data_IF_251973806204
#
_entry.id   IF_251973806204
#
_cell.length_a   1.000
_cell.length_b   1.000
_cell.length_c   1.000
_cell.angle_alpha   90.00
_cell.angle_beta   90.00
_cell.angle_gamma   90.00
#
_symmetry.space_group_name_H-M   'P 1'
#
loop_
_entity.id
_entity.type
_entity.pdbx_description
1 polymer ?
#
# COMPACT_ATOMS: atom_id res chain seq x y z
N UNK A 1 -16.03 -30.44 2.04
CA UNK A 1 -14.79 -30.34 1.13
C UNK A 1 -14.84 -28.93 0.38
N UNK A 2 -14.64 -27.66 0.54
CA UNK A 2 -14.66 -26.98 -0.16
C UNK A 2 -13.09 -26.59 -0.64
N UNK A 3 -12.69 -26.41 -1.89
CA UNK A 3 -11.05 -26.64 -1.94
C UNK A 3 -10.85 -24.70 -1.60
N UNK A 4 -9.65 -24.60 -0.57
CA UNK A 4 -9.52 -22.81 -0.35
C UNK A 4 -9.40 -22.63 -1.72
N UNK A 5 -10.23 -21.49 -1.55
CA UNK A 5 -10.29 -20.35 -2.57
C UNK A 5 -8.97 -20.00 -3.11
N UNK A 6 -8.45 -20.37 -3.82
CA UNK A 6 -7.20 -19.63 -4.85
C UNK A 6 -7.71 -18.38 -4.72
N UNK A 7 -6.86 -17.56 -3.57
CA UNK A 7 -6.53 -16.28 -3.38
C UNK A 7 -6.36 -15.27 -5.23
N UNK A 8 -7.69 -14.89 -5.28
CA UNK A 8 -7.40 -13.87 -6.67
C UNK A 8 -5.85 -13.59 -7.49
N UNK A 9 -5.21 -13.96 -8.37
CA UNK A 9 -3.80 -13.46 -8.52
C UNK A 9 -4.29 -12.46 -8.47
N UNK A 10 -2.45 -11.07 -8.05
CA UNK A 10 -2.64 -10.12 -7.85
C UNK A 10 -2.76 -8.80 -9.07
N UNK A 11 -3.33 -10.00 -10.25
CA UNK A 11 -3.32 -8.82 -11.27
C UNK A 11 -4.77 -8.98 -11.52
N UNK A 12 -5.60 -9.76 -10.81
CA UNK A 12 -6.84 -9.63 -11.39
C UNK A 12 -7.89 -8.57 -11.22
N UNK A 13 -8.87 -8.39 -12.39
CA UNK A 13 -9.55 -7.42 -12.32
C UNK A 13 -11.38 -7.91 -11.38
N UNK A 14 -12.02 -6.88 -10.66
CA UNK A 14 -12.72 -6.84 -10.06
C UNK A 14 -13.95 -5.46 -10.64
N UNK A 15 -15.26 -5.98 -10.21
CA UNK A 15 -15.98 -4.78 -10.43
C UNK A 15 -16.41 -4.06 -9.55
N UNK A 16 -16.74 -2.29 -9.36
CA UNK A 16 -16.93 -1.61 -8.83
C UNK A 16 -18.69 -1.54 -8.39
N UNK A 17 -19.14 -0.77 -7.33
CA UNK A 17 -20.08 -0.85 -7.76
C UNK A 17 -20.30 0.22 -5.99
N UNK A 18 -20.83 1.39 -6.25
CA UNK A 18 -21.26 2.76 -4.91
C UNK A 18 -22.60 2.25 -4.29
N UNK A 19 -23.05 1.20 -4.71
CA UNK A 19 -24.25 0.40 -3.63
C UNK A 19 -23.82 -0.09 -2.07
N UNK A 20 -24.47 0.81 -1.11
CA UNK A 20 -23.80 0.26 0.15
C UNK A 20 -24.09 -1.19 0.82
N UNK A 21 -25.05 -1.91 -0.17
CA UNK A 21 -24.76 -3.35 -0.03
C UNK A 21 -23.46 -4.16 0.01
N UNK A 22 -22.78 -3.74 -1.10
CA UNK A 22 -21.53 -4.17 -1.33
C UNK A 22 -20.52 -3.96 -0.42
N UNK A 23 -20.96 -3.41 0.84
CA UNK A 23 -20.42 -3.69 2.01
C UNK A 23 -20.25 -4.70 2.82
N UNK A 24 -20.82 -5.80 2.13
CA UNK A 24 -20.45 -7.01 2.59
C UNK A 24 -19.60 -8.01 2.79
N UNK A 25 -19.01 -8.56 3.94
CA UNK A 25 -18.13 -9.68 3.77
C UNK A 25 -18.14 -10.53 2.40
N UNK A 26 -18.13 -10.20 1.12
CA UNK A 26 -18.35 -11.59 0.04
C UNK A 26 -17.14 -11.24 -0.60
N UNK A 27 -16.53 -12.75 -1.41
CA UNK A 27 -15.38 -12.43 -2.27
C UNK A 27 -15.66 -11.54 -3.23
N UNK A 28 -16.75 -11.45 -3.83
CA UNK A 28 -16.84 -10.63 -5.08
C UNK A 28 -16.38 -9.06 -5.26
N UNK A 29 -16.92 -8.66 -3.42
CA UNK A 29 -16.92 -7.15 -2.89
C UNK A 29 -15.81 -6.74 -2.68
N UNK A 30 -14.81 -7.77 -2.12
CA UNK A 30 -13.22 -7.92 -1.24
C UNK A 30 -12.45 -6.89 -1.78
N UNK A 31 -12.26 -6.82 -3.70
CA UNK A 31 -11.88 -5.59 -4.21
C UNK A 31 -12.24 -3.81 -3.71
N UNK A 32 -13.43 -4.02 -3.67
CA UNK A 32 -14.20 -2.26 -3.60
C UNK A 32 -13.88 -2.42 -1.98
N UNK A 33 -14.43 -3.24 -1.08
CA UNK A 33 -13.53 -2.73 0.48
C UNK A 33 -12.24 -2.74 0.80
N UNK A 34 -11.40 -3.35 -0.06
CA UNK A 34 -10.12 -2.77 0.25
C UNK A 34 -10.01 -1.29 -0.07
N UNK A 35 -10.21 -0.93 -1.08
CA UNK A 35 -10.63 0.87 -1.54
C UNK A 35 -11.08 1.30 -0.57
N UNK A 36 -12.06 0.88 -0.53
CA UNK A 36 -12.88 1.96 0.90
C UNK A 36 -11.93 2.14 1.84
N UNK A 37 -11.82 0.85 2.40
CA UNK A 37 -10.63 1.16 3.72
C UNK A 37 -9.53 2.05 3.49
N UNK A 38 -8.88 1.59 2.51
CA UNK A 38 -7.49 2.41 1.99
C UNK A 38 -7.96 3.87 1.91
N UNK A 39 -9.06 4.24 1.66
CA UNK A 39 -9.54 5.83 1.16
C UNK A 39 -9.65 6.16 2.79
N UNK A 40 -10.39 5.23 3.46
CA UNK A 40 -10.55 6.35 4.96
C UNK A 40 -9.40 6.61 5.42
N UNK A 41 -7.98 5.54 5.59
CA UNK A 41 -6.66 5.74 5.73
C UNK A 41 -6.04 7.10 5.24
N UNK A 42 -6.33 7.53 4.36
CA UNK A 42 -6.50 8.72 4.22
C UNK A 42 -6.74 9.75 4.33
N UNK A 43 -8.13 9.57 4.68
CA UNK A 43 -8.89 10.95 5.07
C UNK A 43 -8.49 10.81 6.41
N UNK A 44 -8.17 9.92 7.21
CA UNK A 44 -7.82 10.33 8.81
C UNK A 44 -6.11 11.11 8.40
N UNK A 45 -5.48 10.93 7.71
CA UNK A 45 -4.36 11.98 7.25
C UNK A 45 -4.19 13.49 6.79
N UNK A 46 -6.03 13.32 7.25
CA UNK A 46 -6.27 15.33 7.16
C UNK A 46 -5.84 16.17 5.15
N UNK A 47 -5.60 14.83 4.50
CA UNK A 47 -4.74 15.39 3.42
C UNK A 47 -5.63 15.88 2.16
N UNK A 48 -6.84 16.95 2.50
CA UNK A 48 -8.01 16.98 1.36
C UNK A 48 -7.41 17.05 0.38
N UNK A 49 -6.18 17.62 -0.58
CA UNK A 49 -5.63 17.63 -1.83
C UNK A 49 -5.51 16.23 -2.15
N UNK A 50 -4.84 14.97 -1.28
CA UNK A 50 -4.96 14.06 -2.04
C UNK A 50 -6.41 13.08 -1.72
N UNK A 51 -7.00 13.45 -1.08
CA UNK A 51 -8.52 13.31 -1.05
C UNK A 51 -9.35 13.89 -2.57
N UNK A 52 -9.18 15.33 -2.89
CA UNK A 52 -9.60 15.70 -4.45
C UNK A 52 -9.02 14.92 -5.63
N UNK A 53 -7.69 14.21 -5.67
CA UNK A 53 -6.68 13.45 -6.13
C UNK A 53 -7.58 12.41 -6.96
N UNK A 54 -8.44 11.82 -6.25
CA UNK A 54 -8.89 10.75 -6.40
C UNK A 54 -10.80 10.93 -5.86
N UNK A 55 -11.22 11.52 -5.87
CA UNK A 55 -12.46 11.73 -5.99
C UNK A 55 -13.29 11.55 -6.85
N UNK A 56 -13.14 10.82 -7.95
CA UNK A 56 -13.87 10.60 -8.97
C UNK A 56 -13.52 8.99 -8.86
N UNK A 57 -13.07 7.96 -8.38
CA UNK A 57 -12.86 6.84 -7.62
C UNK A 57 -13.24 6.62 -6.80
N UNK A 58 -13.17 7.86 -5.73
CA UNK A 58 -14.20 7.51 -4.39
C UNK A 58 -15.38 7.33 -4.73
N UNK A 59 -15.82 8.26 -5.50
CA UNK A 59 -17.23 8.35 -5.77
C UNK A 59 -18.18 6.84 -6.93
N UNK A 60 -17.26 6.38 -7.17
CA UNK A 60 -17.28 4.81 -7.95
C UNK A 60 -17.47 3.81 -6.97
N UNK A 61 -16.67 3.96 -5.80
CA UNK A 61 -16.35 2.70 -4.77
C UNK A 61 -17.72 3.31 -3.56
N UNK A 62 -18.95 4.48 -4.13
CA UNK A 62 -19.79 4.88 -2.99
C UNK A 62 -19.43 5.57 -1.73
N UNK A 63 -18.22 6.81 -1.63
CA UNK A 63 -18.38 7.61 -1.02
C UNK A 63 -19.00 8.74 -1.17
N UNK A 64 -19.71 9.37 -0.75
CA UNK A 64 -20.61 10.45 -0.72
C UNK A 64 -20.10 11.84 -0.99
N UNK A 65 -20.58 12.60 -1.64
CA UNK A 65 -19.91 13.78 -2.03
C UNK A 65 -19.20 14.52 -1.12
N UNK A 66 -19.52 14.98 0.10
CA UNK A 66 -18.77 15.92 1.57
C UNK A 66 -17.70 14.56 1.15
N UNK A 67 -17.83 13.32 1.67
CA UNK A 67 -16.63 12.31 1.89
C UNK A 67 -15.45 12.92 0.93
N UNK A 68 -16.18 12.01 -0.72
CA UNK A 68 -15.38 12.24 -1.79
C UNK A 68 -14.17 13.83 -2.54
N UNK A 69 -14.80 14.33 -1.76
CA UNK A 69 -14.36 15.91 -2.20
C UNK A 69 -13.46 16.46 -0.24
N UNK A 70 -13.27 15.84 0.55
CA UNK A 70 -12.51 15.75 1.36
C UNK A 70 -12.97 17.12 2.12
N UNK A 71 -14.44 17.35 2.23
CA UNK A 71 -14.82 18.34 3.37
C UNK A 71 -14.90 17.99 4.88
N UNK A 72 -15.19 16.77 5.04
CA UNK A 72 -15.22 16.65 6.35
C UNK A 72 -14.10 16.69 7.49
N UNK A 73 -14.08 17.03 8.54
CA UNK A 73 -13.13 17.48 9.59
C UNK A 73 -12.75 16.25 10.19
N UNK A 74 -11.33 15.66 9.69
CA UNK A 74 -10.93 14.38 10.39
C UNK A 74 -9.97 15.19 11.76
N UNK A 75 -10.55 16.27 12.26
CA UNK A 75 -9.47 16.51 13.38
C UNK A 75 -9.74 15.28 14.68
N UNK A 76 -8.31 15.18 14.69
CA UNK A 76 -8.05 14.01 15.43
C UNK A 76 -8.51 14.58 16.99
N UNK A 77 -9.79 13.97 16.91
CA UNK A 77 -10.56 13.76 18.24
C UNK A 77 -9.36 12.39 19.39
N UNK A 78 -9.60 12.54 20.26
CA UNK A 78 -8.92 11.31 21.30
C UNK A 78 -9.43 10.44 20.86
N UNK A 79 -8.34 9.13 20.39
CA UNK A 79 -8.52 7.96 20.09
C UNK A 79 -9.61 7.26 21.15
N UNK A 80 -10.10 7.89 22.11
CA UNK A 80 -10.54 7.04 23.41
C UNK A 80 -12.34 7.48 22.99
N UNK A 81 -12.62 9.27 23.01
CA UNK A 81 -13.96 10.21 22.00
C UNK A 81 -13.94 9.08 20.50
N UNK A 82 -13.20 8.44 19.93
CA UNK A 82 -13.25 7.84 18.42
C UNK A 82 -13.67 6.49 18.92
N UNK A 83 -14.38 6.13 19.72
CA UNK A 83 -14.57 4.58 20.24
C UNK A 83 -15.79 4.56 21.17
N UNK A 84 -16.77 5.80 21.13
CA UNK A 84 -18.10 6.00 22.65
C UNK A 84 -18.78 5.15 22.49
N UNK A 85 -19.35 4.18 21.41
CA UNK A 85 -20.42 2.76 21.39
C UNK A 85 -19.65 1.75 20.81
N UNK A 86 -18.96 1.02 20.86
CA UNK A 86 -18.38 -0.11 20.83
C UNK A 86 -19.08 -1.39 21.23
N UNK A 87 -19.57 -0.94 22.57
CA UNK A 87 -20.79 -1.62 23.33
C UNK A 87 -21.89 -1.92 22.70
N UNK A 88 -22.91 -0.68 22.45
CA UNK A 88 -24.24 -0.72 21.77
C UNK A 88 -24.44 -1.77 20.54
N UNK A 89 -23.52 -1.21 19.59
CA UNK A 89 -23.52 -2.08 18.39
C UNK A 89 -23.41 -3.86 18.95
N UNK A 90 -24.51 -4.16 18.64
CA UNK A 90 -24.40 -5.88 18.30
C UNK A 90 -23.49 -6.04 17.19
N UNK A 91 -22.15 -6.27 16.76
CA UNK A 91 -21.33 -7.11 16.27
C UNK A 91 -21.65 -7.98 15.58
N UNK A 92 -22.92 -8.67 15.72
CA UNK A 92 -23.49 -9.86 15.81
C UNK A 92 -24.42 -9.93 14.22
N UNK A 93 -23.02 -10.44 13.40
CA UNK A 93 -24.33 -10.23 11.81
C UNK A 93 -23.56 -9.53 10.69
N UNK A 94 -22.40 -10.77 10.43
CA UNK A 94 -21.22 -10.11 9.78
C UNK A 94 -21.32 -9.26 8.28
N UNK A 95 -22.45 -9.46 7.60
CA UNK A 95 -22.74 -8.58 6.70
C UNK A 95 -23.92 -7.54 6.67
N UNK A 96 -24.87 -7.43 7.61
CA UNK A 96 -26.08 -6.41 8.36
C UNK A 96 -25.40 -5.62 8.93
N UNK A 97 -24.37 -5.24 9.53
CA UNK A 97 -23.71 -4.40 10.11
C UNK A 97 -23.19 -3.47 9.53
N UNK A 98 -21.92 -3.94 9.00
CA UNK A 98 -21.28 -3.12 7.61
C UNK A 98 -22.08 -2.75 6.99
N UNK A 99 -22.87 -2.85 6.23
CA UNK A 99 -23.80 -2.18 5.03
C UNK A 99 -24.62 -1.04 5.84
N UNK A 100 -24.68 -1.33 7.26
CA UNK A 100 -25.52 -0.50 8.13
C UNK A 100 -24.02 1.08 8.78
N UNK A 101 -22.83 0.72 9.04
CA UNK A 101 -21.73 1.62 9.14
C UNK A 101 -21.67 1.99 8.24
N UNK A 102 -21.24 1.38 7.03
CA UNK A 102 -21.12 2.05 5.83
C UNK A 102 -21.89 3.03 5.37
N UNK A 103 -23.76 3.07 5.55
CA UNK A 103 -24.59 4.23 5.30
C UNK A 103 -24.02 5.13 6.23
N UNK A 104 -24.53 4.48 7.33
CA UNK A 104 -24.18 6.13 8.66
C UNK A 104 -22.88 6.75 8.21
N UNK A 105 -21.76 6.29 7.71
CA UNK A 105 -20.56 6.95 7.74
C UNK A 105 -20.86 7.89 6.69
N UNK A 106 -21.16 7.43 5.46
CA UNK A 106 -22.02 8.29 4.11
C UNK A 106 -23.12 9.30 4.33
N UNK A 107 -24.09 9.12 5.33
CA UNK A 107 -25.13 9.96 5.97
C UNK A 107 -24.11 10.79 6.84
N UNK A 108 -23.38 10.83 7.63
CA UNK A 108 -22.82 11.29 8.91
C UNK A 108 -21.66 11.31 8.73
N UNK A 109 -20.30 12.17 8.01
CA UNK A 109 -19.07 11.63 7.96
C UNK A 109 -18.16 11.80 9.50
N UNK A 110 -18.15 11.18 9.89
CA UNK A 110 -17.45 11.36 11.22
C UNK A 110 -16.64 10.55 11.64
N UNK A 111 -15.36 11.03 12.18
CA UNK A 111 -14.13 10.22 12.75
C UNK A 111 -14.79 8.68 13.25
N UNK A 112 -15.67 8.10 14.32
CA UNK A 112 -16.48 7.76 14.79
C UNK A 112 -16.94 6.80 14.13
N UNK A 113 -17.92 6.74 12.96
CA UNK A 113 -18.55 5.95 11.96
C UNK A 113 -17.53 5.34 11.05
N UNK A 114 -16.16 6.56 10.94
CA UNK A 114 -15.26 5.58 10.12
C UNK A 114 -14.38 4.18 10.82
N UNK A 115 -14.02 4.49 11.94
CA UNK A 115 -14.03 3.75 12.91
C UNK A 115 -14.15 2.56 13.44
N UNK A 116 -16.14 2.70 13.29
CA UNK A 116 -16.56 1.42 13.56
C UNK A 116 -16.79 0.53 12.56
N UNK A 117 -16.67 1.55 11.46
CA UNK A 117 -16.69 0.58 9.81
C UNK A 117 -15.49 -0.36 9.78
N UNK A 118 -14.12 0.30 9.90
CA UNK A 118 -12.83 -0.34 10.03
C UNK A 118 -12.68 -1.53 10.84
N UNK A 119 -13.29 -1.20 12.00
CA UNK A 119 -12.89 -2.56 13.09
C UNK A 119 -13.88 -3.76 12.84
N UNK A 120 -15.43 -3.43 12.11
CA UNK A 120 -16.39 -3.97 11.95
C UNK A 120 -15.83 -5.00 10.33
N UNK A 121 -14.93 -4.18 9.57
CA UNK A 121 -14.10 -4.76 8.54
C UNK A 121 -12.76 -5.36 9.04
N UNK A 122 -12.33 -5.28 10.28
CA UNK A 122 -11.49 -6.08 10.75
C UNK A 122 -11.69 -6.98 11.01
N UNK A 123 -12.66 -7.73 11.37
CA UNK A 123 -13.10 -8.88 11.77
C UNK A 123 -13.70 -9.91 10.56
N UNK A 124 -13.01 -9.56 9.11
CA UNK A 124 -13.42 -10.20 8.12
C UNK A 124 -13.00 -11.48 8.03
N UNK A 125 -13.71 -12.77 7.58
CA UNK A 125 -13.14 -13.74 6.98
C UNK A 125 -12.60 -13.57 5.61
N UNK A 126 -12.08 -12.66 5.33
CA UNK A 126 -11.47 -12.75 3.78
C UNK A 126 -10.41 -12.00 4.25
N UNK A 127 -9.11 -12.24 3.34
CA UNK A 127 -7.56 -12.14 4.08
C UNK A 127 -7.51 -10.53 3.84
N UNK A 128 -7.75 -10.08 2.54
CA UNK A 128 -7.10 -8.56 2.37
C UNK A 128 -8.08 -7.50 2.50
N UNK A 129 -9.44 -8.01 2.83
CA UNK A 129 -10.23 -6.79 3.84
C UNK A 129 -9.74 -6.46 4.96
N UNK A 130 -9.54 -7.83 5.77
CA UNK A 130 -8.95 -7.44 7.05
C UNK A 130 -7.59 -7.47 7.25
N UNK A 131 -6.63 -7.26 6.24
CA UNK A 131 -5.85 -6.71 6.52
C UNK A 131 -5.57 -5.43 5.99
N UNK A 132 -6.15 -5.02 5.44
CA UNK A 132 -6.31 -3.46 4.83
C UNK A 132 -7.27 -2.34 5.86
N UNK A 133 -7.63 -3.08 6.41
CA UNK A 133 -8.39 -2.73 7.92
C UNK A 133 -7.73 -2.39 9.18
N UNK A 134 -6.88 -3.35 9.34
CA UNK A 134 -5.37 -3.59 10.54
C UNK A 134 -4.43 -2.35 9.65
N UNK A 135 -4.24 -2.31 8.41
CA UNK A 135 -3.93 -1.22 8.12
C UNK A 135 -3.80 0.36 8.10
N UNK A 136 -5.61 0.36 7.62
CA UNK A 136 -5.98 1.70 8.25
C UNK A 136 -6.01 2.07 9.49
N UNK A 137 -6.90 1.35 10.71
CA UNK A 137 -6.69 1.39 11.59
C UNK A 137 -4.99 1.74 12.53
N UNK A 138 -4.24 0.71 12.06
CA UNK A 138 -2.66 1.21 12.87
C UNK A 138 -2.36 2.61 11.96
N UNK A 139 -2.33 3.02 11.20
CA UNK A 139 -2.50 4.50 10.27
C UNK A 139 -2.95 6.00 10.88
N UNK A 140 -4.72 5.78 11.34
CA UNK A 140 -5.51 6.05 11.92
C UNK A 140 -5.20 6.75 13.41
N UNK A 141 -3.83 5.84 14.17
CA UNK A 141 -3.31 6.43 15.40
C UNK A 141 -3.74 6.15 16.71
N UNK A 142 -3.97 4.88 17.02
CA UNK A 142 -4.28 4.38 17.75
C UNK A 142 -3.46 4.13 19.36
N UNK A 143 -3.58 5.76 19.57
CA UNK A 143 -3.33 6.36 20.77
C UNK A 143 -2.47 5.61 21.78
N UNK A 144 -1.14 5.24 21.15
CA UNK A 144 0.07 4.90 22.71
C UNK A 144 0.59 5.52 23.30
N UNK A 145 0.18 7.17 22.91
CA UNK A 145 0.87 8.30 23.70
C UNK A 145 0.77 8.21 25.44
N UNK A 146 -0.46 7.46 25.26
CA UNK A 146 -1.31 8.23 26.53
C UNK A 146 -1.76 7.23 27.42
N UNK A 147 -1.95 5.70 26.89
CA UNK A 147 -2.89 4.74 27.59
C UNK A 147 -1.79 4.16 28.21
N UNK A 148 -0.80 3.86 28.34
CA UNK A 148 0.60 3.37 28.94
C UNK A 148 1.10 3.68 30.54
N UNK A 149 0.83 5.25 30.70
CA UNK A 149 0.99 5.69 31.73
C UNK A 149 -0.04 6.47 32.55
N UNK A 150 -1.31 5.73 32.49
CA UNK A 150 -2.57 5.61 32.87
C UNK A 150 -2.77 4.52 33.92
N UNK A 151 -2.42 3.47 33.57
CA UNK A 151 -3.44 2.09 34.18
C UNK A 151 -2.34 1.88 35.11
N UNK A 152 -2.17 1.56 36.17
CA UNK A 152 -1.37 1.00 37.06
C UNK A 152 -1.62 -1.09 37.09
N UNK A 153 -3.00 -1.28 36.38
CA UNK A 153 -3.54 -2.26 36.45
C UNK A 153 -3.17 -3.19 35.10
N UNK A 154 -2.60 -3.02 34.29
CA UNK A 154 -1.59 -3.78 33.05
C UNK A 154 -2.00 -4.84 33.36
N UNK A 155 -1.26 -5.38 34.88
CA UNK A 155 -0.82 -6.68 34.79
C UNK A 155 -2.49 -7.62 34.61
N UNK A 156 -3.46 -7.20 35.37
CA UNK A 156 -4.82 -7.97 35.16
C UNK A 156 -5.28 -8.07 34.26
N UNK A 157 -5.20 -6.97 33.96
CA UNK A 157 -5.76 -7.14 32.02
C UNK A 157 -4.54 -8.04 31.13
N UNK A 158 -3.50 -8.03 31.48
CA UNK A 158 -3.00 -9.00 30.41
C UNK A 158 -3.00 -10.79 31.35
N UNK A 159 -3.42 -10.77 32.47
CA UNK A 159 -3.70 -12.09 32.68
C UNK A 159 -5.21 -12.49 32.33
N UNK A 160 -6.02 -11.54 32.31
CA UNK A 160 -7.46 -11.71 31.29
C UNK A 160 -6.99 -12.06 30.28
N UNK A 161 -6.30 -11.29 29.20
CA UNK A 161 -5.85 -11.69 28.22
C UNK A 161 -5.23 -13.15 27.91
N UNK A 162 -4.36 -13.57 29.06
CA UNK A 162 -3.54 -14.95 28.80
C UNK A 162 -4.73 -16.13 29.05
N UNK A 163 -5.63 -15.52 29.86
CA UNK A 163 -6.60 -16.93 30.24
C UNK A 163 -7.37 -16.27 28.69
N UNK A 164 -7.88 -15.51 28.18
CA UNK A 164 -8.79 -15.18 26.61
C UNK A 164 -8.55 -16.44 25.70
N UNK A 165 -6.87 -15.58 25.60
CA UNK A 165 -6.03 -16.60 24.58
C UNK A 165 -5.31 -17.23 24.25
N UNK A 166 -5.13 -18.12 25.77
CA UNK A 166 -3.94 -19.11 26.52
C UNK A 166 -4.22 -20.52 25.00
N UNK A 167 -5.33 -20.80 24.58
CA UNK A 167 -5.39 -21.84 23.65
C UNK A 167 -5.37 -21.98 22.24
N UNK A 168 -4.92 -20.34 21.65
CA UNK A 168 -4.13 -20.38 20.56
C UNK A 168 -2.94 -20.38 20.30
N UNK A 169 -2.35 -21.53 19.26
CA UNK A 169 -1.19 -21.37 19.02
C UNK A 169 -0.80 -20.38 18.28
N UNK A 170 0.69 -19.66 18.17
CA UNK A 170 0.84 -18.09 17.20
C UNK A 170 0.58 -16.97 17.91
N UNK A 171 -0.34 -17.28 18.80
CA UNK A 171 -0.43 -15.77 19.43
C UNK A 171 1.20 -15.00 20.04
N UNK A 172 1.82 -14.04 19.70
CA UNK A 172 3.30 -13.74 20.21
C UNK A 172 2.88 -13.59 21.89
N UNK A 173 2.86 -14.53 22.69
CA UNK A 173 3.13 -14.18 24.21
C UNK A 173 4.37 -14.21 24.45
N UNK A 174 5.17 -13.44 23.74
CA UNK A 174 6.45 -12.90 24.54
C UNK A 174 5.94 -11.39 24.77
N UNK A 175 6.13 -11.10 26.37
CA UNK A 175 5.54 -10.21 26.43
C UNK A 175 6.79 -8.54 26.31
N UNK A 176 7.45 -8.79 25.74
CA UNK A 176 8.64 -7.85 25.39
C UNK A 176 8.02 -7.61 23.81
N UNK A 177 7.97 -8.34 22.52
CA UNK A 177 8.03 -7.98 21.83
C UNK A 177 7.09 -6.73 21.10
N UNK A 178 5.97 -6.71 22.02
CA UNK A 178 4.86 -5.45 22.05
C UNK A 178 5.27 -4.35 22.83
N UNK A 179 6.29 -4.25 23.65
CA UNK A 179 6.98 -2.99 24.31
C UNK A 179 7.86 -2.12 23.81
N UNK A 180 8.13 -2.47 22.46
CA UNK A 180 9.40 -1.61 21.75
C UNK A 180 8.99 -0.16 21.24
N UNK A 181 9.35 0.91 22.30
CA UNK A 181 8.27 2.06 21.64
C UNK A 181 9.84 2.08 20.00
N UNK A 182 9.15 2.29 19.08
CA UNK A 182 9.64 2.00 17.70
C UNK A 182 9.24 1.99 16.39
N UNK A 183 9.02 1.79 15.04
CA UNK A 183 8.70 1.01 14.47
C UNK A 183 8.80 -0.51 14.03
N UNK A 184 7.59 -1.33 13.79
CA UNK A 184 8.03 -2.60 13.29
C UNK A 184 9.28 -3.03 12.68
N UNK A 185 10.19 -3.13 12.87
CA UNK A 185 11.50 -3.27 12.32
C UNK A 185 11.87 -4.40 12.33
N UNK A 186 10.86 -5.08 10.43
CA UNK A 186 10.72 -6.39 10.05
C UNK A 186 11.83 -6.26 9.00
N UNK A 187 12.74 -6.95 9.85
CA UNK A 187 14.04 -7.38 9.17
C UNK A 187 13.17 -9.32 8.79
N UNK A 188 13.19 -9.23 7.48
CA UNK A 188 12.42 -10.51 6.70
C UNK A 188 14.04 -11.39 7.31
N UNK A 189 13.41 -12.57 8.16
CA UNK A 189 14.43 -13.58 8.61
C UNK A 189 15.05 -14.45 7.31
N UNK A 190 16.22 -14.70 6.59
CA UNK A 190 16.08 -15.74 5.96
C UNK A 190 15.52 -17.06 6.08
N UNK A 191 14.93 -17.29 7.29
CA UNK A 191 14.86 -18.46 7.70
C UNK A 191 13.56 -19.00 8.00
N UNK A 192 12.19 -17.83 7.76
CA UNK A 192 10.26 -18.48 7.90
C UNK A 192 10.27 -18.70 6.12
N UNK A 193 10.54 -19.88 5.72
CA UNK A 193 10.43 -20.35 4.20
C UNK A 193 8.75 -20.44 3.86
N UNK A 194 7.96 -20.72 4.87
CA UNK A 194 6.71 -21.01 5.06
C UNK A 194 6.06 -20.05 5.57
N UNK A 195 5.05 -19.21 4.38
CA UNK A 195 4.26 -18.13 4.98
C UNK A 195 2.92 -18.21 5.68
N UNK A 196 2.58 -17.75 6.41
CA UNK A 196 1.39 -18.06 7.41
C UNK A 196 -0.18 -18.55 6.16
N UNK A 197 -0.34 -19.16 6.52
CA UNK A 197 -1.44 -19.58 5.62
C UNK A 197 -2.83 -18.57 6.17
N UNK A 198 -3.45 -17.97 5.58
CA UNK A 198 -4.92 -17.46 6.04
C UNK A 198 -5.90 -18.58 6.70
N UNK A 199 -6.54 -18.31 7.78
CA UNK A 199 -7.30 -19.82 8.02
C UNK A 199 -8.33 -18.00 8.84
N UNK A 200 -9.79 -18.51 7.92
CA UNK A 200 -10.75 -17.01 7.93
C UNK A 200 -11.50 -17.72 9.50
N UNK A 201 -11.72 -18.92 9.60
CA UNK A 201 -12.42 -19.45 11.14
C UNK A 201 -11.67 -18.96 12.30
N UNK A 202 -10.13 -19.26 12.52
CA UNK A 202 -9.69 -19.01 13.16
C UNK A 202 -9.99 -17.54 13.86
N UNK A 203 -9.49 -16.71 12.34
CA UNK A 203 -9.15 -15.01 12.73
C UNK A 203 -10.65 -14.81 13.26
N UNK A 204 -11.93 -15.61 12.48
CA UNK A 204 -13.31 -15.13 13.31
C UNK A 204 -13.74 -15.47 14.48
N UNK A 205 -13.13 -16.37 15.05
CA UNK A 205 -13.28 -17.07 16.26
C UNK A 205 -12.44 -15.81 17.33
N UNK A 206 -11.35 -15.62 16.77
CA UNK A 206 -10.21 -14.71 18.18
C UNK A 206 -10.98 -12.85 17.73
N UNK A 207 -11.23 -12.90 16.65
CA UNK A 207 -12.16 -11.36 16.63
C UNK A 207 -13.38 -11.33 16.92
N UNK A 208 -14.31 -12.58 17.01
CA UNK A 208 -15.66 -12.19 18.13
C UNK A 208 -15.71 -13.08 19.33
N UNK A 209 -14.82 -13.75 19.44
CA UNK A 209 -14.12 -13.48 21.18
C UNK A 209 -14.05 -12.39 21.62
N UNK A 210 -12.62 -11.49 21.45
CA UNK A 210 -12.10 -10.31 21.46
C UNK A 210 -13.56 -9.49 21.41
N UNK A 211 -14.12 -9.43 20.48
CA UNK A 211 -15.44 -8.44 20.58
C UNK A 211 -16.58 -8.53 21.23
N UNK A 212 -16.65 -9.43 22.28
CA UNK A 212 -17.69 -10.22 22.66
C UNK A 212 -17.40 -9.45 24.50
N UNK A 213 -17.03 -9.44 24.37
CA UNK A 213 -16.29 -9.03 26.31
C UNK A 213 -16.61 -7.07 26.63
N UNK A 214 -16.50 -7.63 27.28
CA UNK A 214 -17.47 -6.57 28.25
C UNK A 214 -16.38 -5.34 29.41
N UNK A 215 -15.36 -5.02 28.39
CA UNK A 215 -14.62 -4.26 28.33
C UNK A 215 -14.64 -2.89 28.64
N UNK A 216 -13.89 -1.87 30.00
CA UNK A 216 -13.93 -0.79 30.05
C UNK A 216 -13.50 -0.23 28.47
N UNK A 217 -13.97 0.97 28.24
CA UNK A 217 -13.43 1.70 26.56
C UNK A 217 -12.00 2.28 26.43
N UNK A 218 -10.95 2.17 27.32
CA UNK A 218 -9.86 1.79 27.23
C UNK A 218 -9.15 1.01 27.15
N UNK A 219 -9.42 -0.36 27.70
CA UNK A 219 -9.24 -1.36 27.68
C UNK A 219 -9.81 -2.28 26.07
N UNK A 220 -10.74 -2.03 26.33
CA UNK A 220 -11.45 -1.96 24.55
C UNK A 220 -10.24 -1.25 23.17
N UNK A 221 -10.36 -0.26 23.45
CA UNK A 221 -9.76 0.23 22.26
C UNK A 221 -7.78 -0.71 22.82
N UNK A 222 -7.07 -0.49 23.74
CA UNK A 222 -6.15 -1.37 24.00
C UNK A 222 -6.40 -2.84 23.03
N UNK A 223 -7.61 -3.70 23.18
CA UNK A 223 -7.75 -5.32 22.71
C UNK A 223 -8.15 -4.93 21.16
N UNK A 224 -8.76 -3.56 20.57
CA UNK A 224 -8.60 -3.38 19.04
C UNK A 224 -7.34 -3.20 18.48
N UNK A 225 -6.44 -2.40 19.12
CA UNK A 225 -4.80 -2.57 18.95
C UNK A 225 -4.20 -4.04 18.59
N UNK A 226 -4.42 -4.57 19.88
CA UNK A 226 -3.25 -6.01 19.93
C UNK A 226 -3.53 -6.54 18.86
N UNK A 227 -5.38 -6.62 18.37
CA UNK A 227 -5.86 -7.44 17.01
C UNK A 227 -5.33 -6.61 15.66
N UNK A 228 -5.04 -5.26 16.03
CA UNK A 228 -4.73 -4.80 14.50
C UNK A 228 -3.08 -5.19 14.40
N UNK A 229 -2.25 -5.15 15.80
CA UNK A 229 -0.88 -5.79 15.44
C UNK A 229 -0.66 -7.28 15.12
N UNK A 230 -1.48 -8.37 15.98
CA UNK A 230 -1.67 -9.36 15.50
C UNK A 230 -1.87 -9.53 13.59
N UNK A 231 -2.95 -8.74 13.40
CA UNK A 231 -3.51 -8.77 12.28
C UNK A 231 -2.42 -8.53 11.04
N UNK A 232 -1.81 -7.60 11.29
CA UNK A 232 -0.73 -7.17 10.32
C UNK A 232 0.64 -7.83 10.62
N UNK A 233 0.99 -8.35 11.53
CA UNK A 233 2.42 -9.35 11.32
C UNK A 233 1.15 -10.87 10.88
N UNK A 234 0.50 -11.17 10.99
CA UNK A 234 0.02 -12.36 10.03
C UNK A 234 0.08 -11.85 8.54
N UNK A 235 -0.32 -10.27 8.27
CA UNK A 235 -0.23 -9.91 7.24
C UNK A 235 1.05 -10.12 5.94
N UNK A 236 2.40 -9.20 6.85
CA UNK A 236 3.54 -9.05 6.57
C UNK A 236 4.22 -10.94 6.42
N UNK A 237 3.51 -11.75 7.23
CA UNK A 237 3.78 -13.28 6.77
C UNK A 237 2.82 -13.66 5.17
N UNK A 238 1.50 -13.01 4.92
CA UNK A 238 0.94 -13.63 3.86
C UNK A 238 1.75 -14.79 2.58
N UNK A 239 1.36 -15.11 2.28
CA UNK A 239 1.80 -15.56 0.49
C UNK A 239 0.93 -15.15 0.17
N UNK A 240 0.19 -14.52 -0.37
CA UNK A 240 -0.54 -13.48 -0.97
C UNK A 240 0.14 -11.91 -0.80
N UNK A 241 0.41 -11.38 -2.11
CA UNK A 241 1.58 -10.66 -2.45
C UNK A 241 0.47 -9.03 -2.30
N UNK A 242 -0.98 -9.77 -2.47
CA UNK A 242 -1.37 -7.60 -2.36
C UNK A 242 -1.67 -7.62 -0.86
N UNK A 243 -1.86 -8.70 0.10
CA UNK A 243 -1.91 -8.78 1.70
C UNK A 243 -1.06 -8.14 2.12
N UNK A 244 0.56 -8.63 1.91
CA UNK A 244 2.05 -8.51 2.09
C UNK A 244 1.78 -6.48 1.86
N UNK A 245 2.32 -6.35 0.55
CA UNK A 245 1.83 -4.84 0.12
C UNK A 245 0.92 -4.16 0.82
N UNK A 246 -0.56 -4.51 1.42
CA UNK A 246 -1.03 -3.40 2.32
C UNK A 246 -0.71 -3.56 3.52
N UNK A 247 -0.10 -4.37 4.36
CA UNK A 247 -0.06 -4.15 5.37
C UNK A 247 1.67 -3.94 5.44
N UNK A 248 2.75 -4.04 4.53
CA UNK A 248 3.72 -2.76 4.35
C UNK A 248 3.79 -1.73 4.43
N UNK A 249 2.51 -1.03 3.75
CA UNK A 249 2.19 0.16 3.25
C UNK A 249 1.81 0.64 4.31
N UNK A 250 1.43 0.30 5.23
CA UNK A 250 1.17 0.75 6.94
C UNK A 250 2.14 0.86 7.72
N UNK A 251 2.83 -0.38 7.85
CA UNK A 251 4.64 -0.14 9.19
C UNK A 251 5.24 0.66 8.49
N UNK A 252 5.38 0.70 7.08
CA UNK A 252 6.46 1.65 7.03
C UNK A 252 6.46 3.26 6.75
N UNK A 253 7.27 3.87 7.85
CA UNK A 253 7.14 5.37 7.28
C UNK A 253 7.45 6.18 6.12
N UNK A 254 7.06 6.95 5.57
CA UNK A 254 7.49 7.45 4.11
C UNK A 254 7.71 8.79 4.63
N UNK A 255 9.02 8.81 4.42
CA UNK A 255 9.71 10.20 4.82
C UNK A 255 9.99 11.07 3.66
N UNK A 256 9.24 11.98 2.89
CA UNK A 256 9.03 12.98 2.03
C UNK A 256 9.90 13.82 2.78
N UNK A 257 11.00 14.26 3.38
CA UNK A 257 11.74 15.18 3.96
C UNK A 257 12.85 16.07 2.67
N UNK A 258 12.98 15.25 1.75
CA UNK A 258 14.29 15.48 1.06
C UNK A 258 13.92 16.72 0.41
N UNK A 259 15.16 17.93 -0.14
CA UNK A 259 15.16 18.95 -0.71
C UNK A 259 14.71 18.64 -2.48
N UNK A 260 14.49 19.51 -3.10
CA UNK A 260 14.57 18.64 -4.58
C UNK A 260 15.13 19.50 -5.37
N UNK A 261 16.56 18.81 -6.25
CA UNK A 261 17.58 18.98 -7.12
C UNK A 261 17.02 19.75 -7.93
N UNK A 262 17.68 21.03 -8.41
CA UNK A 262 17.19 21.76 -9.07
C UNK A 262 17.42 20.69 -11.10
N UNK A 263 16.50 20.58 -11.65
CA UNK A 263 16.32 19.83 -12.68
C UNK A 263 17.51 20.34 -13.47
N UNK A 264 18.89 19.57 -14.06
CA UNK A 264 20.75 19.73 -14.66
C UNK A 264 19.56 20.11 -16.30
N UNK A 265 20.08 21.08 -16.75
CA UNK A 265 20.12 21.65 -17.72
C UNK A 265 20.30 20.34 -18.96
N UNK A 266 20.05 20.08 -20.34
CA UNK A 266 19.99 19.54 -21.57
C UNK A 266 20.98 18.15 -21.17
N UNK A 267 20.07 17.19 -20.64
CA UNK A 267 20.30 15.94 -20.37
C UNK A 267 19.71 15.09 -21.27
N UNK A 268 19.91 14.66 -22.59
CA UNK A 268 19.95 14.02 -23.59
C UNK A 268 20.67 12.92 -23.71
N UNK A 269 20.40 11.32 -23.44
CA UNK A 269 21.57 10.59 -24.29
C UNK A 269 22.36 11.03 -25.64
N UNK A 270 23.00 10.92 -25.64
CA UNK A 270 23.93 11.68 -26.95
C UNK A 270 24.05 10.34 -27.89
N UNK A 271 23.38 10.83 -29.01
CA UNK A 271 23.11 10.37 -30.27
C UNK A 271 24.04 9.52 -30.62
N UNK A 272 24.21 8.22 -30.91
CA UNK A 272 24.97 7.13 -31.38
C UNK A 272 26.26 6.13 -30.18
N UNK A 273 25.53 6.43 -29.13
CA UNK A 273 26.10 5.57 -28.18
C UNK A 273 25.22 4.25 -28.04
N UNK A 274 25.73 3.24 -27.53
CA UNK A 274 25.22 2.02 -27.00
C UNK A 274 23.60 2.16 -26.06
N UNK A 275 22.83 2.59 -27.00
CA UNK A 275 21.59 3.26 -25.99
C UNK A 275 21.16 1.63 -25.36
N UNK A 276 21.29 1.78 -24.01
CA UNK A 276 21.05 1.14 -22.79
C UNK A 276 19.51 1.46 -22.06
N UNK A 277 18.47 0.11 -21.93
CA UNK A 277 17.47 0.14 -21.06
C UNK A 277 17.90 -0.93 -20.10
N UNK A 278 17.05 -0.37 -18.83
CA UNK A 278 17.10 -1.05 -17.65
C UNK A 278 15.99 -1.18 -16.83
N UNK A 279 15.96 -1.75 -15.86
CA UNK A 279 14.82 -1.72 -14.70
C UNK A 279 15.20 -1.41 -13.23
N UNK A 280 14.33 -0.81 -12.87
CA UNK A 280 14.76 -0.56 -11.03
C UNK A 280 13.33 -0.86 -10.26
N UNK A 281 13.33 -2.00 -9.69
CA UNK A 281 12.28 -2.91 -8.71
C UNK A 281 11.84 -2.23 -7.43
N UNK A 282 10.92 -1.97 -7.15
CA UNK A 282 10.24 -1.45 -6.13
C UNK A 282 10.57 -1.57 -4.58
N UNK A 283 10.26 -0.89 -3.45
CA UNK A 283 10.59 -1.42 -2.05
C UNK A 283 9.95 -2.73 -2.11
N UNK A 284 11.12 -3.57 -1.39
CA UNK A 284 10.95 -5.71 -1.48
C UNK A 284 10.98 -6.23 -2.76
N UNK A 285 11.07 -5.69 -3.82
CA UNK A 285 10.99 -6.37 -5.11
C UNK A 285 12.13 -6.66 -4.88
N UNK A 286 13.39 -6.41 -4.41
CA UNK A 286 14.66 -7.57 -4.59
C UNK A 286 14.23 -8.98 -4.26
N UNK A 287 13.49 -9.46 -3.51
CA UNK A 287 12.78 -10.84 -3.44
C UNK A 287 12.38 -11.46 -4.40
N UNK A 288 11.96 -10.52 -4.83
CA UNK A 288 10.84 -11.58 -6.52
C UNK A 288 12.01 -11.20 -7.36
N UNK A 289 12.16 -12.04 -8.93
CA UNK A 289 12.80 -12.41 -9.91
C UNK A 289 12.35 -11.27 -11.51
N UNK A 290 11.04 -10.71 -10.87
CA UNK A 290 10.27 -10.01 -12.24
C UNK A 290 11.10 -9.26 -12.99
N UNK A 291 12.09 -8.77 -12.47
CA UNK A 291 12.64 -7.17 -13.18
C UNK A 291 13.94 -8.08 -13.72
N UNK A 292 14.41 -8.99 -13.09
CA UNK A 292 15.88 -8.98 -12.97
C UNK A 292 15.73 -9.77 -14.86
N UNK A 293 17.54 -9.41 -15.04
CA UNK A 293 17.98 -10.57 -16.39
C UNK A 293 17.21 -11.73 -16.58
N UNK A 294 16.07 -12.14 -17.09
CA UNK A 294 15.10 -13.82 -17.24
C UNK A 294 14.04 -14.03 -16.64
N UNK A 295 13.86 -13.04 -15.51
CA UNK A 295 12.55 -12.52 -14.84
C UNK A 295 11.45 -12.64 -16.07
N UNK A 296 10.39 -12.98 -15.32
CA UNK A 296 8.77 -12.39 -16.19
C UNK A 296 8.42 -10.94 -16.74
N UNK A 297 8.79 -9.80 -16.16
CA UNK A 297 8.77 -8.93 -16.92
C UNK A 297 9.40 -8.65 -17.43
N UNK A 298 10.98 -8.83 -17.23
CA UNK A 298 12.39 -8.59 -18.50
C UNK A 298 12.31 -9.28 -19.10
N UNK A 299 11.51 -10.36 -19.47
CA UNK A 299 11.71 -11.65 -20.55
C UNK A 299 10.95 -10.82 -21.34
N UNK A 300 9.77 -10.34 -21.19
CA UNK A 300 8.33 -9.77 -21.60
C UNK A 300 8.59 -8.74 -22.19
N UNK A 301 9.36 -7.59 -21.56
CA UNK A 301 9.64 -6.96 -22.15
C UNK A 301 10.87 -6.71 -23.24
N UNK A 302 11.99 -7.73 -23.35
CA UNK A 302 13.13 -7.83 -23.98
C UNK A 302 12.54 -7.58 -25.45
N UNK A 303 11.98 -8.12 -25.66
CA UNK A 303 11.57 -8.20 -27.14
C UNK A 303 10.63 -6.78 -27.71
N UNK A 304 10.56 -6.34 -26.85
CA UNK A 304 10.53 -4.81 -27.33
C UNK A 304 11.11 -3.66 -26.84
N UNK A 305 12.37 -3.73 -25.99
CA UNK A 305 13.35 -3.17 -25.98
C UNK A 305 14.69 -3.90 -25.74
N UNK A 306 15.28 -4.36 -27.44
CA UNK A 306 16.25 -5.64 -27.17
C UNK A 306 17.43 -5.28 -26.88
N UNK A 307 17.54 -3.64 -26.30
CA UNK A 307 18.46 -2.98 -26.02
C UNK A 307 18.48 -3.33 -23.96
N UNK A 308 17.37 -3.44 -23.84
CA UNK A 308 17.10 -3.91 -22.33
C UNK A 308 18.20 -4.99 -21.54
N UNK A 309 19.02 -4.14 -20.56
CA UNK A 309 20.37 -4.91 -19.78
C UNK A 309 20.19 -6.26 -19.69
N UNK A 310 20.72 -7.20 -19.85
CA UNK A 310 20.58 -8.41 -19.93
C UNK A 310 21.66 -9.37 -19.26
N UNK A 311 22.94 -8.07 -18.34
CA UNK A 311 23.89 -9.01 -18.43
C UNK A 311 24.42 -9.27 -17.06
N UNK A 312 25.23 -9.49 -16.94
CA UNK A 312 25.55 -9.88 -14.87
C UNK A 312 25.91 -8.57 -14.71
N UNK A 313 25.64 -7.93 -12.95
CA UNK A 313 25.88 -6.73 -12.72
C UNK A 313 24.99 -6.04 -12.32
N UNK A 314 23.47 -6.34 -12.51
CA UNK A 314 22.22 -5.51 -13.08
C UNK A 314 21.98 -4.82 -11.59
N UNK A 315 22.05 -3.30 -11.42
CA UNK A 315 21.50 -2.33 -10.69
C UNK A 315 20.21 -3.20 -9.22
N UNK A 316 20.42 -3.25 -8.18
CA UNK A 316 19.43 -3.65 -7.04
C UNK A 316 19.75 -2.82 -5.96
N UNK A 317 18.55 -2.98 -5.44
CA UNK A 317 18.88 -1.93 -3.77
C UNK A 317 17.91 -3.09 -2.88
N UNK A 318 18.28 -2.45 -1.26
CA UNK A 318 18.19 -3.12 -0.48
C UNK A 318 16.22 -3.12 -0.40
N UNK A 319 15.52 -2.10 -1.17
CA UNK A 319 14.22 -2.29 -1.29
C UNK A 319 13.83 -1.27 0.02
N UNK A 320 14.38 -0.56 0.82
CA UNK A 320 14.04 -0.09 1.98
C UNK A 320 13.02 0.91 2.08
N UNK A 321 12.16 1.45 2.25
CA UNK A 321 11.43 2.55 3.02
C UNK A 321 11.51 3.78 3.45
N UNK A 322 13.09 3.77 4.12
CA UNK A 322 13.40 4.87 4.72
C UNK A 322 14.15 6.10 3.29
N UNK A 323 14.11 7.46 3.22
CA UNK A 323 14.20 8.02 2.73
C UNK A 323 15.82 7.98 2.53
N UNK A 324 16.62 8.10 3.23
CA UNK A 324 18.30 7.90 3.50
C UNK A 324 18.18 6.75 2.31
N UNK A 325 17.92 5.34 2.56
CA UNK A 325 18.25 4.39 1.65
C UNK A 325 18.03 4.51 -0.07
N UNK A 326 16.89 5.22 -0.28
CA UNK A 326 16.48 6.12 -1.38
C UNK A 326 17.62 6.48 -2.04
N UNK A 327 18.32 7.80 -1.31
CA UNK A 327 18.70 8.46 -1.18
C UNK A 327 20.37 7.68 -1.83
N UNK A 328 20.75 6.71 -1.31
CA UNK A 328 21.75 6.39 -1.28
C UNK A 328 21.82 5.31 -2.70
N UNK A 329 20.30 4.53 -2.69
CA UNK A 329 20.24 3.90 -3.96
C UNK A 329 20.25 4.51 -5.32
N UNK A 330 19.92 6.00 -5.53
CA UNK A 330 20.32 7.04 -6.46
C UNK A 330 21.36 7.28 -6.39
N UNK A 331 22.32 7.49 -5.91
CA UNK A 331 23.78 7.78 -5.79
C UNK A 331 24.27 6.30 -6.51
N UNK A 332 24.30 5.26 -5.79
CA UNK A 332 24.39 3.94 -6.42
C UNK A 332 24.30 3.55 -7.78
N UNK A 333 22.77 3.99 -8.48
CA UNK A 333 22.43 3.82 -9.53
C UNK A 333 23.24 5.13 -10.45
N UNK A 334 23.46 6.32 -10.05
CA UNK A 334 24.24 6.86 -11.05
C UNK A 334 25.64 6.43 -11.36
N UNK A 335 26.50 5.50 -10.09
CA UNK A 335 27.44 5.61 -10.56
C UNK A 335 27.28 4.07 -11.80
N UNK A 336 26.27 3.10 -11.28
CA UNK A 336 26.08 1.83 -12.01
C UNK A 336 25.72 2.32 -13.37
N UNK A 337 25.13 3.53 -13.59
CA UNK A 337 24.69 3.86 -14.79
C UNK A 337 25.40 4.83 -15.79
N UNK A 338 26.39 5.16 -15.70
CA UNK A 338 27.69 5.41 -15.37
C UNK A 338 28.77 4.61 -16.32
N UNK A 339 29.04 3.55 -15.64
CA UNK A 339 29.88 2.41 -15.74
C UNK A 339 28.92 1.57 -16.87
N UNK A 340 27.53 1.44 -17.15
CA UNK A 340 26.90 0.89 -17.78
C UNK A 340 26.25 1.19 -19.22
N UNK A 341 26.46 2.55 -18.83
CA UNK A 341 25.07 3.24 -19.92
C UNK A 341 26.35 4.79 -20.13
N UNK A 342 27.04 5.00 -20.40
CA UNK A 342 28.21 5.91 -20.85
C UNK A 342 28.08 7.30 -21.70
N UNK A 343 27.20 7.06 -22.26
CA UNK A 343 26.39 7.72 -23.21
C UNK A 343 24.77 8.13 -22.65
N UNK A 344 24.39 7.95 -21.51
CA UNK A 344 23.30 7.41 -21.29
C UNK A 344 22.16 6.30 -21.23
N UNK A 345 20.83 6.58 -20.61
CA UNK A 345 20.17 5.37 -20.75
C UNK A 345 18.67 5.38 -21.76
N UNK A 346 18.57 4.54 -22.46
CA UNK A 346 17.38 4.98 -23.06
C UNK A 346 16.24 4.88 -22.72
N UNK A 347 16.04 3.57 -22.01
CA UNK A 347 14.75 3.74 -21.41
C UNK A 347 15.01 3.41 -19.80
N UNK A 348 14.38 3.75 -19.02
CA UNK A 348 14.46 3.26 -17.77
C UNK A 348 12.80 2.79 -17.07
N UNK A 349 12.69 1.44 -16.59
CA UNK A 349 11.44 1.23 -16.48
C UNK A 349 11.48 1.05 -14.58
N UNK A 350 10.79 1.21 -14.22
CA UNK A 350 10.99 2.10 -12.57
C UNK A 350 9.62 2.13 -12.04
N UNK A 351 9.85 0.72 -11.25
CA UNK A 351 8.22 0.75 -10.43
C UNK A 351 7.98 1.16 -8.33
N UNK A 352 7.05 1.14 -8.34
CA UNK A 352 6.89 1.78 -6.85
C UNK A 352 7.71 3.02 -6.64
N UNK A 353 8.44 2.63 -5.81
CA UNK A 353 9.54 3.64 -5.28
C UNK A 353 10.99 3.74 -5.69
N UNK A 354 11.53 2.75 -6.71
CA UNK A 354 12.33 2.76 -7.98
C UNK A 354 11.95 3.79 -8.63
N UNK A 355 10.58 4.32 -8.87
CA UNK A 355 10.62 5.72 -9.65
C UNK A 355 11.32 6.73 -8.84
N UNK A 356 10.96 6.65 -7.66
CA UNK A 356 11.96 7.84 -6.99
C UNK A 356 13.37 7.64 -7.07
N UNK A 357 13.76 6.66 -7.09
CA UNK A 357 15.78 6.89 -7.60
C UNK A 357 15.81 6.96 -8.62
N UNK A 358 14.62 6.53 -9.76
CA UNK A 358 15.03 6.61 -11.20
C UNK A 358 14.88 8.45 -11.33
N UNK A 359 14.18 9.05 -10.18
CA UNK A 359 13.62 10.35 -10.92
C UNK A 359 15.05 10.87 -9.80
N UNK A 360 15.17 10.68 -8.80
CA UNK A 360 16.66 11.49 -7.83
C UNK A 360 17.65 11.30 -9.20
N UNK A 361 18.28 10.05 -9.47
CA UNK A 361 19.26 10.27 -10.20
C UNK A 361 18.78 10.80 -11.66
N UNK A 362 18.11 11.04 -12.27
CA UNK A 362 17.88 11.76 -13.42
C UNK A 362 18.06 13.51 -12.78
N UNK A 363 17.31 13.90 -11.99
CA UNK A 363 17.85 15.16 -10.95
C UNK A 363 19.10 15.53 -11.35
N UNK A 364 20.04 14.89 -10.51
CA UNK A 364 21.35 14.73 -10.14
C UNK A 364 22.10 14.12 -11.14
N UNK A 365 21.74 14.30 -12.64
CA UNK A 365 22.98 14.28 -13.79
C UNK A 365 22.83 12.89 -14.86
N UNK A 366 21.77 11.79 -14.05
CA UNK A 366 22.22 10.60 -14.75
C UNK A 366 20.80 10.62 -16.55
N UNK A 367 21.52 10.68 -18.02
CA UNK A 367 21.14 10.97 -19.30
C UNK A 367 20.02 10.14 -19.08
N UNK A 368 18.65 9.96 -19.47
CA UNK A 368 17.78 9.52 -19.72
C UNK A 368 16.81 10.20 -20.86
N UNK A 369 16.36 8.75 -21.71
CA UNK A 369 15.60 9.59 -22.84
C UNK A 369 14.20 9.31 -22.28
N UNK A 370 13.51 8.31 -21.64
CA UNK A 370 12.59 7.47 -21.25
C UNK A 370 12.36 6.85 -20.07
N UNK A 371 11.35 7.71 -19.32
CA UNK A 371 11.09 7.01 -18.20
C UNK A 371 9.88 6.31 -17.86
N UNK A 372 9.54 5.24 -18.19
CA UNK A 372 8.49 4.53 -17.68
C UNK A 372 8.15 3.97 -16.31
N UNK A 373 7.20 4.59 -15.39
CA UNK A 373 6.37 4.67 -13.76
C UNK A 373 5.78 3.44 -13.86
N UNK A 374 5.62 2.25 -12.97
CA UNK A 374 5.41 1.65 -13.25
C UNK A 374 4.29 1.76 -11.48
N UNK A 375 3.28 1.56 -11.42
CA UNK A 375 2.41 2.26 -9.88
C UNK A 375 4.03 3.17 -8.98
N UNK A 376 4.40 4.01 -9.72
CA UNK A 376 5.09 5.04 -8.70
C UNK A 376 4.55 6.18 -8.12
N UNK A 377 4.55 6.33 -6.51
CA UNK A 377 4.09 7.52 -5.83
C UNK A 377 4.64 8.74 -6.59
N UNK A 378 3.63 9.50 -6.55
CA UNK A 378 3.36 10.71 -7.00
C UNK A 378 4.62 12.06 -6.48
N UNK A 379 6.02 11.25 -5.99
CA UNK A 379 6.27 12.70 -4.80
C UNK A 379 7.06 13.84 -5.22
N UNK A 380 7.38 14.38 -4.72
CA UNK A 380 8.28 15.87 -5.10
C UNK A 380 8.87 15.79 -6.10
N UNK A 381 10.00 14.69 -5.86
CA UNK A 381 10.93 14.04 -6.86
C UNK A 381 10.04 13.42 -8.49
N UNK A 382 9.39 12.99 -8.03
CA UNK A 382 8.48 11.95 -9.78
C UNK A 382 7.85 13.47 -10.01
N UNK A 383 7.35 14.35 -9.69
CA UNK A 383 6.82 15.21 -10.36
C UNK A 383 7.73 16.83 -10.86
N UNK A 384 8.86 16.41 -10.23
CA UNK A 384 9.90 17.69 -10.85
C UNK A 384 10.64 16.67 -12.04
N UNK A 385 10.73 15.40 -11.84
CA UNK A 385 11.58 14.86 -13.41
C UNK A 385 10.86 15.04 -14.44
N UNK A 386 9.23 14.85 -14.19
CA UNK A 386 8.66 14.96 -15.14
C UNK A 386 8.04 16.51 -15.88
N UNK A 387 9.19 17.52 -15.55
CA UNK A 387 9.00 18.87 -16.26
C UNK A 387 10.48 18.61 -16.61
N UNK A 388 11.73 17.56 -17.06
CA UNK A 388 12.80 17.61 -17.31
C UNK A 388 12.78 17.92 -18.79
N UNK A 389 13.20 18.67 -19.21
CA UNK A 389 13.29 19.54 -21.28
C UNK A 389 14.61 17.73 -21.74
N UNK A 390 13.49 17.13 -22.66
CA UNK A 390 13.72 16.34 -23.60
C UNK A 390 13.56 14.86 -22.97
N UNK A 391 13.46 14.61 -21.50
CA UNK A 391 12.42 13.45 -20.97
C UNK A 391 11.55 13.68 -21.40
N UNK A 392 11.01 11.97 -22.31
CA UNK A 392 9.99 11.84 -22.42
C UNK A 392 9.27 10.66 -21.14
N UNK A 393 7.90 10.81 -20.49
CA UNK A 393 7.64 10.14 -19.20
C UNK A 393 6.31 9.17 -19.92
N UNK A 394 6.41 8.12 -19.54
CA UNK A 394 4.94 7.03 -19.59
C UNK A 394 4.55 6.27 -18.38
N UNK A 395 3.51 6.77 -17.40
CA UNK A 395 2.93 6.51 -16.25
C UNK A 395 1.54 5.30 -16.29
N UNK A 396 2.40 4.43 -16.03
CA UNK A 396 1.67 3.30 -16.04
C UNK A 396 1.04 2.82 -14.63
N UNK A 397 -0.59 2.75 -14.15
CA UNK A 397 -0.74 3.25 -13.20
C UNK A 397 -2.43 2.25 -12.71
N UNK A 398 -2.71 2.10 -11.96
CA UNK A 398 -3.68 1.58 -11.48
C UNK A 398 -4.75 3.13 -10.94
N UNK A 399 -5.85 2.57 -11.35
CA UNK A 399 -7.12 3.44 -11.02
C UNK A 399 -6.85 4.31 -9.69
N UNK A 400 -7.72 3.51 -8.84
CA UNK A 400 -6.73 3.30 -7.43
C UNK A 400 -6.03 2.52 -6.82
N UNK A 401 -4.96 2.82 -6.23
CA UNK A 401 -3.91 2.13 -5.48
C UNK A 401 -3.79 1.79 -4.08
N UNK A 402 -4.95 1.50 -3.67
CA UNK A 402 -4.92 0.99 -2.27
C UNK A 402 -3.43 0.79 -1.47
N UNK A 403 -2.06 0.07 -1.93
CA UNK A 403 -0.75 0.17 -1.45
C UNK A 403 -0.32 1.53 -1.13
N UNK A 404 -0.41 3.01 -2.50
CA UNK A 404 -0.22 3.71 -2.10
C UNK A 404 -1.04 5.06 -1.37
N UNK A 405 -2.06 4.71 -1.02
CA UNK A 405 -3.18 4.92 -0.26
C UNK A 405 -2.91 4.67 0.91
N UNK A 406 -2.56 3.66 1.40
CA UNK A 406 -2.06 3.35 2.68
C UNK A 406 -0.77 3.61 3.41
N UNK A 407 -0.01 3.88 2.28
CA UNK A 407 1.48 4.44 2.35
C UNK A 407 1.35 6.12 2.77
N UNK A 408 0.29 6.70 2.64
CA UNK A 408 -0.15 8.13 2.52
C UNK A 408 1.12 8.68 1.59
N UNK A 409 0.90 7.84 0.36
CA UNK A 409 1.59 8.89 -1.14
C UNK A 409 0.45 9.29 -1.75
N UNK A 410 1.18 10.40 -2.44
CA UNK A 410 0.31 11.24 -4.03
C UNK A 410 -0.05 9.77 -4.78
N UNK A 411 -1.06 10.23 -5.26
CA UNK A 411 -1.02 8.50 -6.99
C UNK A 411 -1.44 9.49 -8.02
N UNK A 412 -1.58 10.68 -8.14
CA UNK A 412 -1.51 11.50 -9.21
C UNK A 412 -0.26 12.33 -9.59
N UNK A 413 0.51 12.27 -10.92
CA UNK A 413 1.22 13.04 -11.45
C UNK A 413 0.31 13.88 -12.59
N UNK A 414 0.82 15.72 -12.01
CA UNK A 414 0.08 16.55 -12.61
C UNK A 414 -0.07 16.60 -14.35
N UNK A 415 -0.91 16.67 -14.99
CA UNK A 415 -0.58 16.76 -16.78
C UNK A 415 1.01 17.71 -17.07
N UNK A 416 1.57 16.95 -17.78
CA UNK A 416 2.52 17.80 -18.12
C UNK A 416 2.62 17.22 -19.73
N UNK A 417 3.48 18.36 -20.56
CA UNK A 417 4.05 18.28 -22.02
C UNK A 417 4.38 16.62 -22.37
N UNK A 418 5.32 16.75 -21.80
CA UNK A 418 6.55 15.57 -21.63
C UNK A 418 5.76 14.22 -21.22
N UNK A 419 4.61 14.29 -20.26
CA UNK A 419 3.79 12.69 -19.53
C UNK A 419 3.00 12.11 -20.33
N UNK A 420 3.10 11.06 -20.88
CA UNK A 420 1.74 10.08 -21.08
C UNK A 420 1.29 8.94 -20.21
N UNK A 421 0.52 9.60 -19.56
CA UNK A 421 -0.59 8.42 -18.68
C UNK A 421 -1.14 7.23 -18.95
N UNK A 422 -1.50 6.25 -18.45
CA UNK A 422 -1.84 5.09 -19.11
C UNK A 422 -2.45 4.61 -17.96
N UNK A 423 -3.39 4.80 -17.36
CA UNK A 423 -4.45 4.77 -16.12
C UNK A 423 -4.96 2.98 -16.74
N UNK A 424 -5.24 1.71 -16.25
CA UNK A 424 -6.00 0.74 -16.18
C UNK A 424 -7.39 1.14 -16.29
N UNK A 425 -8.06 0.72 -16.80
CA UNK A 425 -9.43 0.57 -17.50
C UNK A 425 -10.37 -0.38 -16.48
N UNK A 426 -9.95 -1.46 -15.96
CA UNK A 426 -10.29 -2.25 -14.97
C UNK A 426 -9.90 -2.04 -13.94
N UNK A 427 -10.86 -2.29 -12.46
CA UNK A 427 -10.08 -2.15 -11.28
C UNK A 427 -8.93 -3.37 -11.08
N UNK A 428 -8.02 -2.96 -10.16
CA UNK A 428 -7.34 -4.12 -9.92
C UNK A 428 -6.38 -3.73 -7.97
N UNK A 429 -6.38 -4.82 -7.39
CA UNK A 429 -5.59 -4.69 -6.23
C UNK A 429 -4.28 -4.22 -5.91
N UNK A 430 -3.45 -5.27 -6.85
CA UNK A 430 -2.11 -5.46 -6.68
C UNK A 430 -1.34 -4.32 -7.42
N UNK A 431 -0.59 -3.81 -6.57
CA UNK A 431 0.33 -2.76 -6.81
C UNK A 431 0.76 -3.25 -7.69
N UNK A 432 1.70 -4.67 -7.73
CA UNK A 432 2.18 -4.83 -8.93
C UNK A 432 1.62 -5.18 -10.33
N UNK A 433 0.29 -5.37 -10.27
CA UNK A 433 -0.39 -5.00 -11.90
C UNK A 433 0.31 -4.74 -12.61
N UNK A 434 1.24 -3.63 -12.41
CA UNK A 434 1.62 -2.57 -14.17
C UNK A 434 3.07 -3.61 -13.98
N UNK A 435 3.96 -4.70 -13.82
CA UNK A 435 4.64 -5.32 -14.24
C UNK A 435 4.18 -6.88 -14.81
N UNK A 436 2.76 -6.74 -14.93
CA UNK A 436 2.59 -8.25 -15.30
C UNK A 436 2.12 -8.32 -16.49
N UNK A 437 2.66 -9.18 -17.86
CA UNK A 437 2.85 -9.42 -19.03
C UNK A 437 0.91 -9.58 -18.83
N UNK A 438 0.47 -10.40 -18.48
CA UNK A 438 -1.32 -10.48 -18.58
C UNK A 438 -1.98 -9.04 -18.76
N UNK A 439 -1.72 -8.29 -17.69
CA UNK A 439 -2.45 -7.20 -17.64
C UNK A 439 -1.87 -6.29 -18.76
N UNK A 440 -0.57 -6.10 -19.30
CA UNK A 440 -0.22 -5.30 -19.87
C UNK A 440 -1.00 -5.69 -21.56
N UNK A 441 -1.01 -6.90 -21.83
CA UNK A 441 -1.62 -7.39 -23.11
C UNK A 441 -2.89 -6.82 -22.73
N UNK A 442 -4.16 -7.20 -21.39
CA UNK A 442 -5.21 -7.01 -21.44
C UNK A 442 -5.47 -5.30 -21.71
N UNK A 443 -5.13 -4.37 -20.99
CA UNK A 443 -4.82 -3.27 -20.92
C UNK A 443 -4.16 -2.33 -21.90
N UNK A 444 -3.49 -3.04 -22.85
CA UNK A 444 -2.90 -2.20 -24.63
C UNK A 444 -1.96 -1.54 -23.63
N UNK A 445 -1.42 -1.82 -23.08
CA UNK A 445 -0.38 -0.68 -22.29
C UNK A 445 0.85 -0.21 -23.37
N UNK A 446 1.16 -1.05 -24.56
CA UNK A 446 2.08 -0.99 -25.27
C UNK A 446 1.56 0.32 -25.88
N UNK A 447 0.61 0.16 -26.85
CA UNK A 447 -0.34 1.17 -27.72
C UNK A 447 -0.52 2.84 -26.91
N UNK A 448 -1.25 2.45 -25.83
CA UNK A 448 -1.52 3.22 -25.16
C UNK A 448 -0.31 4.43 -24.90
N UNK A 449 0.57 3.92 -24.01
CA UNK A 449 1.82 4.13 -23.41
C UNK A 449 2.88 4.59 -24.36
N UNK A 450 2.73 4.04 -25.67
CA UNK A 450 3.90 4.20 -26.82
C UNK A 450 4.95 3.58 -26.63
N UNK A 451 5.20 2.51 -25.86
CA UNK A 451 6.59 2.01 -25.39
C UNK A 451 6.67 1.13 -26.57
#
# INVERSE_FOLDING_TARGET
MTEPSAGADDGEPFEVSGSPQTAVSQVEFEGVNVCRVAALSMMFGGDRERVGEVAPELREIGFSERLSTGQSTWQAADPLEQFPDLREQEYRGEGRNRVRLWQMLNEEPQPQSANAFLVAVLGSNLERESAAAAAALWRANLGFDRLSSQHPDLWEFWHHLVHMWGPFRGFPWEPFAWSRPGPIDFEPGEDDPQGVQWNPDQWTEIYDRAMSERLPQDLAVFLIRLLVLWRLDLALRSPDAVTRSLAMAAVAPVDDTGGVPAPPRGISAQPGGQAVSTMIHGTFAWMGDWWRPGGDFHAFILPHRPNLYSRGGRFSWSGAYRNKARQLAADDFCKWASDEAPNGLQTLFAHSFGGEIAARAVLTGTPLSELVLLSSPATRLVKAVVSTPGLRVVDVRLRFDPVLVLARTRQRIPPAPNLTTVFFDRWRLGHGATHMERVWAEEDVFTRGRI
#
